data_IF_156234862077
#
_entry.id   IF_156234862077
#
_cell.length_a   1.000
_cell.length_b   1.000
_cell.length_c   1.000
_cell.angle_alpha   90.00
_cell.angle_beta   90.00
_cell.angle_gamma   90.00
#
_symmetry.space_group_name_H-M   'P 1'
#
loop_
_entity.id
_entity.type
_entity.pdbx_description
1 polymer ?
#
# COMPACT_ATOMS: atom_id res chain seq x y z
N UNK A 1 6.75 -4.51 -13.49
CA UNK A 1 5.93 -3.81 -12.88
C UNK A 1 5.71 -2.15 -13.63
N UNK A 2 4.60 -2.27 -14.32
CA UNK A 2 3.63 -0.65 -14.52
C UNK A 2 3.19 0.65 -13.40
N UNK A 3 3.61 1.98 -13.47
CA UNK A 3 3.45 2.75 -12.99
C UNK A 3 2.14 3.06 -13.07
N UNK A 4 1.46 3.58 -11.96
CA UNK A 4 0.37 4.31 -11.12
C UNK A 4 0.63 6.14 -10.80
N UNK A 5 1.11 6.09 -9.98
CA UNK A 5 1.28 7.38 -9.46
C UNK A 5 2.97 7.00 -8.92
N UNK A 6 3.95 8.04 -9.57
CA UNK A 6 5.27 8.02 -9.28
C UNK A 6 5.90 8.49 -7.94
N UNK A 7 7.15 8.07 -7.54
CA UNK A 7 7.50 8.60 -6.85
C UNK A 7 8.55 7.39 -6.45
N UNK A 8 9.23 7.53 -5.32
CA UNK A 8 10.46 6.84 -4.99
C UNK A 8 10.17 7.02 -2.74
N UNK A 9 10.13 5.39 -2.78
CA UNK A 9 10.36 5.87 -1.17
C UNK A 9 11.32 4.39 -1.28
N UNK A 10 10.96 4.19 0.86
CA UNK A 10 12.04 3.02 1.65
C UNK A 10 11.34 2.59 2.14
N UNK A 11 10.80 1.56 2.89
CA UNK A 11 10.53 0.99 4.08
C UNK A 11 10.77 -0.38 4.12
N UNK A 12 9.87 -0.93 5.43
CA UNK A 12 9.81 -2.44 5.47
C UNK A 12 8.42 -2.94 4.53
N UNK A 13 9.06 -3.87 3.78
CA UNK A 13 8.23 -4.56 2.86
C UNK A 13 7.22 -5.48 3.70
N UNK A 14 5.99 -5.08 3.73
CA UNK A 14 4.71 -5.27 4.60
C UNK A 14 3.55 -6.10 3.73
N UNK A 15 3.67 -7.50 3.18
CA UNK A 15 3.21 -8.31 2.16
C UNK A 15 2.06 -8.68 3.01
N UNK A 16 0.92 -8.78 2.38
CA UNK A 16 -0.24 -9.41 2.77
C UNK A 16 -1.01 -9.96 1.36
N UNK A 17 -1.79 -11.00 1.79
CA UNK A 17 -2.27 -11.97 0.54
C UNK A 17 -3.40 -12.07 0.93
N UNK A 18 -4.49 -10.95 1.41
CA UNK A 18 -5.59 -10.47 1.56
C UNK A 18 -6.00 -8.72 1.16
N UNK A 19 -7.35 -8.90 0.50
CA UNK A 19 -7.70 -7.95 0.00
C UNK A 19 -7.99 -7.06 1.20
N UNK A 20 -7.73 -5.56 1.33
CA UNK A 20 -7.75 -4.70 2.10
C UNK A 20 -8.80 -3.44 2.23
N UNK A 21 -9.71 -3.61 2.60
CA UNK A 21 -10.98 -2.13 2.72
C UNK A 21 -10.21 -0.86 3.84
N UNK A 22 -9.97 -0.25 2.64
CA UNK A 22 -9.26 1.11 3.46
C UNK A 22 -10.30 1.61 4.34
N UNK A 23 -11.48 1.82 3.89
CA UNK A 23 -12.68 2.01 5.26
C UNK A 23 -12.96 1.67 6.00
N UNK A 24 -13.24 0.56 5.66
CA UNK A 24 -13.64 -0.72 6.93
C UNK A 24 -12.44 -1.24 7.83
N UNK A 25 -11.27 -1.55 7.55
CA UNK A 25 -10.55 -2.27 8.02
C UNK A 25 -9.08 -1.11 9.22
N UNK A 26 -9.14 0.28 8.49
CA UNK A 26 -7.80 0.55 8.45
C UNK A 26 -8.63 2.08 9.03
N UNK A 27 -8.03 2.35 10.80
CA UNK A 27 -8.27 3.25 11.16
C UNK A 27 -7.74 4.35 10.78
N UNK A 28 -8.15 5.39 10.09
CA UNK A 28 -7.86 6.12 9.69
C UNK A 28 -7.13 7.65 10.67
N UNK A 29 -6.61 7.78 11.76
CA UNK A 29 -5.78 8.84 12.33
C UNK A 29 -4.84 8.14 12.73
N UNK A 30 -4.44 6.75 13.02
CA UNK A 30 -3.17 5.95 13.13
C UNK A 30 -2.39 4.93 12.16
N UNK A 31 -3.32 4.55 11.09
CA UNK A 31 -3.01 4.00 10.04
C UNK A 31 -2.73 2.34 10.41
N UNK A 32 -3.61 2.23 11.53
CA UNK A 32 -3.31 0.38 12.27
C UNK A 32 -4.53 -0.27 11.33
N UNK A 33 -4.46 -1.53 10.94
CA UNK A 33 -5.55 -2.69 10.94
C UNK A 33 -6.09 -2.82 11.80
N UNK A 34 -7.96 -2.96 12.07
CA UNK A 34 -8.22 -3.07 12.64
C UNK A 34 -9.46 -4.21 12.69
N UNK A 35 -8.89 -5.28 11.47
CA UNK A 35 -10.17 -6.02 11.52
C UNK A 35 -9.04 -7.48 11.84
N UNK A 36 -10.26 -8.35 12.70
CA UNK A 36 -9.40 -9.02 13.34
C UNK A 36 -9.02 -10.28 12.65
N UNK A 37 -9.96 -10.37 11.31
CA UNK A 37 -9.62 -11.69 10.46
C UNK A 37 -9.13 -10.99 9.69
N UNK A 38 -8.04 -9.87 9.67
CA UNK A 38 -6.85 -9.69 8.59
C UNK A 38 -5.75 -10.31 8.94
N UNK A 39 -5.30 -11.01 8.22
CA UNK A 39 -3.35 -11.22 8.36
C UNK A 39 -2.66 -9.80 9.19
N UNK A 40 -3.00 -8.60 8.34
CA UNK A 40 -2.08 -7.35 9.13
C UNK A 40 -2.66 -6.76 10.43
N UNK A 41 -4.02 -7.66 10.94
CA UNK A 41 -4.60 -6.91 12.24
C UNK A 41 -3.22 -6.73 13.10
N UNK A 42 -3.95 -5.56 13.88
CA UNK A 42 -2.96 -4.75 14.77
C UNK A 42 -1.70 -4.37 14.41
N UNK A 43 -1.08 -4.47 13.39
CA UNK A 43 -0.30 -4.09 12.59
C UNK A 43 -0.09 -2.23 12.21
N UNK A 44 0.64 -1.60 11.89
CA UNK A 44 0.43 -0.46 11.39
C UNK A 44 0.88 -0.63 10.05
N UNK A 45 0.79 0.22 8.91
CA UNK A 45 0.75 0.54 7.54
C UNK A 45 1.55 1.63 7.54
N UNK A 46 2.05 2.39 8.59
CA UNK A 46 3.30 3.64 8.88
C UNK A 46 4.57 3.28 8.48
N UNK A 47 4.93 3.98 6.80
CA UNK A 47 6.16 4.07 6.54
C UNK A 47 6.74 2.59 5.95
N UNK A 48 5.36 1.73 6.30
CA UNK A 48 5.93 0.11 5.11
C UNK A 48 5.79 0.93 3.33
N UNK A 49 6.64 -0.18 2.93
CA UNK A 49 6.03 -0.45 1.29
C UNK A 49 4.98 -1.65 1.10
N UNK A 50 3.45 -1.32 1.42
CA UNK A 50 2.59 -2.40 1.95
C UNK A 50 2.26 -2.88 0.34
N UNK A 51 2.24 -4.23 0.49
CA UNK A 51 2.00 -4.86 -0.99
C UNK A 51 0.54 -5.89 -0.86
N UNK A 52 -0.29 -5.53 -1.90
CA UNK A 52 -1.18 -5.95 -1.88
C UNK A 52 -1.85 -6.71 -2.95
N UNK A 53 -2.71 -7.24 -3.17
CA UNK A 53 -3.18 -8.10 -4.33
C UNK A 53 -4.18 -7.15 -4.93
N UNK A 54 -5.50 -6.33 -4.09
CA UNK A 54 -6.13 -5.65 -4.39
C UNK A 54 -6.74 -4.82 -3.08
N UNK A 55 -7.51 -3.97 -3.46
CA UNK A 55 -8.45 -3.14 -2.72
C UNK A 55 -9.87 -3.62 -3.13
N UNK A 56 -10.66 -3.62 -1.58
CA UNK A 56 -11.98 -3.61 -1.78
C UNK A 56 -12.66 -2.48 -1.31
N UNK A 57 -13.97 -2.41 -1.22
CA UNK A 57 -14.94 -1.61 -0.86
C UNK A 57 -15.84 -0.59 -1.64
N UNK A 58 -15.80 0.63 -1.19
CA UNK A 58 -16.54 1.93 -1.56
C UNK A 58 -15.56 2.93 -2.28
N UNK A 59 -15.52 3.38 -3.06
CA UNK A 59 -14.72 4.80 -3.29
C UNK A 59 -14.98 5.72 -2.43
N UNK A 60 -15.29 5.76 -1.48
CA UNK A 60 -15.22 6.81 -0.25
C UNK A 60 -13.35 6.29 0.48
N UNK A 61 -13.13 4.68 0.42
CA UNK A 61 -12.39 4.45 1.04
C UNK A 61 -10.78 5.13 0.72
N UNK A 62 -11.04 6.04 -0.80
CA UNK A 62 -9.80 6.95 -1.16
C UNK A 62 -9.47 8.15 -0.03
N UNK A 63 -10.73 8.17 1.14
CA UNK A 63 -10.41 9.41 2.22
C UNK A 63 -9.58 9.21 3.13
N UNK A 64 -9.86 7.44 3.22
CA UNK A 64 -9.28 7.29 4.45
C UNK A 64 -7.51 7.03 4.15
N UNK A 65 -7.12 6.27 3.05
CA UNK A 65 -5.85 6.53 2.18
C UNK A 65 -5.13 8.30 2.05
N UNK A 66 -6.02 9.43 2.04
CA UNK A 66 -6.01 10.46 2.56
C UNK A 66 -5.67 11.09 3.98
N UNK A 67 -6.73 10.62 4.56
CA UNK A 67 -6.52 11.02 6.28
C UNK A 67 -5.18 9.96 6.63
N UNK A 68 -4.95 8.80 6.64
CA UNK A 68 -3.56 8.24 7.29
C UNK A 68 -2.83 8.81 6.76
N UNK A 69 -2.42 9.47 5.11
CA UNK A 69 -1.53 10.14 4.67
C UNK A 69 -0.92 11.67 5.33
N UNK A 70 -2.25 12.58 5.71
CA UNK A 70 -2.36 13.52 6.53
C UNK A 70 -1.87 13.31 7.70
N UNK A 71 -2.18 12.26 8.60
CA UNK A 71 -1.53 11.92 9.55
C UNK A 71 0.05 11.10 10.37
N UNK A 72 0.51 11.14 8.91
CA UNK A 72 1.78 10.53 8.86
C UNK A 72 1.57 9.45 9.41
N UNK A 73 0.54 8.27 9.17
CA UNK A 73 0.66 6.71 9.08
C UNK A 73 0.27 6.01 8.17
N UNK A 74 0.29 6.69 7.15
CA UNK A 74 0.65 6.17 5.54
C UNK A 74 1.56 4.91 5.34
N UNK A 75 1.41 3.92 4.37
CA UNK A 75 2.72 3.46 3.58
C UNK A 75 3.29 4.33 2.81
N UNK A 76 4.85 4.22 2.77
CA UNK A 76 5.34 5.11 2.60
C UNK A 76 5.08 4.67 0.44
N UNK A 77 4.95 3.38 0.12
CA UNK A 77 4.59 3.62 -1.02
C UNK A 77 3.53 2.28 -0.85
N UNK A 78 3.44 1.51 -2.37
CA UNK A 78 2.09 0.80 -2.28
C UNK A 78 2.31 0.21 -3.47
N UNK A 79 2.23 -1.43 -3.23
CA UNK A 79 2.31 -2.03 -4.44
C UNK A 79 0.88 -3.09 -4.87
N UNK A 80 0.38 -2.98 -5.58
CA UNK A 80 -0.70 -3.75 -5.88
C UNK A 80 -0.95 -4.52 -6.95
N UNK A 81 -1.52 -5.56 -7.08
CA UNK A 81 -1.63 -6.18 -8.34
C UNK A 81 -2.84 -5.83 -9.25
N UNK A 82 -3.53 -5.44 -8.72
CA UNK A 82 -4.96 -4.87 -9.17
C UNK A 82 -5.63 -4.21 -9.03
N UNK A 83 -4.87 -2.94 -8.95
CA UNK A 83 -5.64 -1.41 -7.91
C UNK A 83 -7.70 -1.54 -8.11
N UNK A 84 -8.07 -0.71 -7.52
CA UNK A 84 -9.56 -0.19 -7.79
C UNK A 84 -9.52 1.11 -8.16
N UNK A 85 -10.26 1.77 -8.69
CA UNK A 85 -10.13 3.24 -8.36
C UNK A 85 -9.78 3.59 -7.14
N UNK A 86 -10.53 2.89 -6.15
CA UNK A 86 -10.45 3.55 -4.47
C UNK A 86 -9.06 3.96 -4.31
N UNK A 87 -8.41 2.63 -4.67
CA UNK A 87 -6.76 2.84 -4.27
C UNK A 87 -5.79 3.81 -5.24
N UNK A 88 -5.70 3.62 -6.68
CA UNK A 88 -5.61 4.88 -7.38
C UNK A 88 -5.91 6.38 -6.85
N UNK A 89 -7.08 6.57 -6.84
CA UNK A 89 -7.16 7.91 -6.41
C UNK A 89 -6.93 8.06 -5.30
N UNK A 90 -7.34 7.23 -4.40
CA UNK A 90 -6.10 7.77 -3.22
C UNK A 90 -4.87 7.69 -2.85
N UNK A 91 -4.36 6.93 -3.16
CA UNK A 91 -2.48 7.34 -3.84
C UNK A 91 -2.63 8.59 -4.67
N UNK A 92 -2.83 8.57 -5.56
CA UNK A 92 -2.55 9.76 -6.21
C UNK A 92 -3.19 11.48 -5.82
N UNK A 93 -4.12 11.26 -4.83
CA UNK A 93 -4.47 12.64 -4.10
C UNK A 93 -3.38 12.58 -2.61
N UNK A 94 -3.40 11.60 -2.26
CA UNK A 94 -2.03 11.83 -1.03
C UNK A 94 -0.95 12.05 -1.16
N UNK A 95 -0.35 11.49 -2.90
CA UNK A 95 0.55 11.44 -3.12
C UNK A 95 1.64 10.31 -2.48
N UNK A 96 1.13 9.13 -3.01
CA UNK A 96 1.48 7.89 -2.62
C UNK A 96 2.28 7.57 -3.70
N UNK A 97 3.15 7.09 -3.77
CA UNK A 97 3.98 6.09 -4.83
C UNK A 97 2.94 4.59 -5.43
N UNK A 98 2.81 4.73 -6.28
CA UNK A 98 1.64 3.34 -6.39
C UNK A 98 2.69 3.04 -7.87
N UNK A 99 2.67 1.63 -7.27
CA UNK A 99 3.09 0.71 -8.92
C UNK A 99 2.37 -0.63 -8.89
N UNK A 100 2.14 -0.90 -10.21
CA UNK A 100 1.27 -2.66 -10.36
C UNK A 100 2.09 -3.83 -10.65
N UNK A 101 1.81 -4.56 -9.96
CA UNK A 101 2.84 -5.63 -10.06
C UNK A 101 2.34 -6.84 -10.69
N UNK A 102 3.06 -7.93 -11.72
CA UNK A 102 2.17 -8.89 -11.72
C UNK A 102 2.30 -10.24 -10.85
N UNK A 103 1.64 -11.44 -10.69
CA UNK A 103 1.58 -12.64 -10.10
C UNK A 103 3.02 -12.62 -9.59
N UNK A 104 4.10 -12.77 -10.37
CA UNK A 104 5.23 -13.33 -10.74
C UNK A 104 6.27 -12.60 -9.81
N UNK A 105 6.07 -10.60 -10.15
CA UNK A 105 6.55 -9.76 -9.34
C UNK A 105 6.20 -9.69 -7.97
N UNK A 106 4.71 -10.06 -7.67
CA UNK A 106 4.53 -9.83 -6.18
C UNK A 106 4.92 -11.65 -5.57
N UNK A 107 5.14 -12.18 -6.25
CA UNK A 107 5.50 -13.64 -5.13
C UNK A 107 7.30 -13.54 -5.35
N UNK A 108 7.87 -12.79 -5.84
CA UNK A 108 8.97 -12.86 -5.82
C UNK A 108 9.74 -11.37 -4.78
N UNK A 109 8.56 -10.89 -4.37
CA UNK A 109 8.71 -9.81 -2.72
C UNK A 109 9.17 -10.78 -1.24
N UNK A 110 10.37 -10.68 -0.88
CA UNK A 110 10.55 -10.82 0.60
C UNK A 110 10.14 -10.17 1.78
N UNK A 111 9.40 -10.61 2.45
CA UNK A 111 8.64 -10.49 2.99
C UNK A 111 9.24 -9.54 4.45
N UNK A 112 9.13 -8.27 5.17
CA UNK A 112 10.02 -8.07 6.44
C UNK A 112 11.69 -7.61 6.04
N UNK A 113 11.92 -7.94 4.58
CA UNK A 113 13.03 -6.80 4.06
C UNK A 113 12.49 -5.26 4.25
N UNK A 114 14.32 -4.67 4.36
CA UNK A 114 13.94 -3.24 4.14
C UNK A 114 14.12 -2.68 2.42
N UNK A 115 13.30 -2.45 1.71
CA UNK A 115 13.60 -2.26 0.45
C UNK A 115 13.47 -0.88 0.47
N UNK A 116 13.97 -0.47 -1.34
CA UNK A 116 13.52 0.97 -2.09
C UNK A 116 12.70 0.48 -3.22
N UNK A 117 11.31 0.94 -3.25
CA UNK A 117 10.71 1.22 -4.36
C UNK A 117 11.29 2.40 -5.33
N UNK A 118 10.93 2.87 -6.44
CA UNK A 118 11.62 3.89 -7.46
C UNK A 118 10.43 3.21 -8.34
N UNK A 119 9.09 3.88 -8.31
CA UNK A 119 8.03 3.45 -9.32
C UNK A 119 8.44 4.37 -10.72
N UNK A 120 9.10 5.81 -10.74
CA UNK A 120 9.67 6.44 -11.43
C UNK A 120 10.57 5.41 -12.58
N UNK A 121 11.49 4.69 -11.77
CA UNK A 121 12.74 4.25 -13.00
C UNK A 121 11.91 2.62 -12.83
N UNK A 122 10.80 2.42 -12.34
CA UNK A 122 10.14 0.98 -12.60
C UNK A 122 11.07 -0.36 -11.77
N UNK A 123 11.84 0.29 -10.32
CA UNK A 123 12.87 -0.80 -10.09
C UNK A 123 12.50 -1.18 -8.51
N UNK A 124 12.83 -2.29 -7.72
CA UNK A 124 12.97 -2.74 -6.23
C UNK A 124 14.23 -2.79 -6.12
N UNK A 125 15.02 -2.39 -5.52
CA UNK A 125 16.29 -2.57 -4.39
C UNK A 125 16.15 -3.01 -3.11
N UNK A 126 16.28 -4.28 -2.99
CA UNK A 126 16.75 -4.86 -1.27
C UNK A 126 17.78 -3.87 -0.95
N UNK A 127 17.78 -3.96 0.26
CA UNK A 127 18.63 -3.42 1.35
C UNK A 127 19.14 -4.54 1.94
#
# INVERSE_FOLDING_TARGET
MRRLVGGRATGILTHTHQPINFLGMVNKDTGIVQDASHDLYGRSLQDTILALPYGIGSSVGAYTIYSIKSNNAAPSAILCQRPDLTVATGCAVANIPLAILDTFEMESLHDNSKITVDVDAGMILYN
#
